data_IF_754965090770
#
_entry.id   IF_754965090770
#
_cell.length_a   1.000
_cell.length_b   1.000
_cell.length_c   1.000
_cell.angle_alpha   90.00
_cell.angle_beta   90.00
_cell.angle_gamma   90.00
#
_symmetry.space_group_name_H-M   'P 1'
#
loop_
_entity.id
_entity.type
_entity.pdbx_description
1 polymer ?
#
# COMPACT_ATOMS: atom_id res chain seq x y z
N UNK A 1 -4.48 -13.27 -7.19
CA UNK A 1 -4.59 -11.79 -6.89
C UNK A 1 -4.38 -11.51 -5.84
N UNK A 2 -3.70 -11.27 -4.93
CA UNK A 2 -3.53 -10.77 -3.70
C UNK A 2 -3.30 -9.29 -3.49
N UNK A 3 -4.05 -8.31 -2.93
CA UNK A 3 -4.01 -6.95 -2.52
C UNK A 3 -3.00 -6.75 -1.39
N UNK A 4 -1.62 -6.44 -0.99
CA UNK A 4 -0.98 -6.55 0.02
C UNK A 4 -0.80 -4.82 0.31
N UNK A 5 -1.16 -4.59 1.46
CA UNK A 5 -1.32 -3.08 1.86
C UNK A 5 -0.25 -3.30 3.06
N UNK A 6 1.55 -2.58 3.09
CA UNK A 6 1.88 -2.72 3.79
C UNK A 6 1.93 -1.09 4.87
N UNK A 7 1.87 -1.29 5.81
CA UNK A 7 1.49 0.40 6.81
C UNK A 7 2.10 -0.02 8.37
N UNK A 8 2.37 0.94 9.22
CA UNK A 8 2.90 0.97 10.34
C UNK A 8 1.50 1.12 11.36
N UNK A 9 1.44 0.45 12.69
CA UNK A 9 0.74 1.20 13.73
C UNK A 9 1.57 1.39 14.61
N UNK A 10 2.89 1.61 14.60
CA UNK A 10 3.64 2.42 15.18
C UNK A 10 4.56 3.40 14.54
N UNK A 11 3.93 4.38 14.48
CA UNK A 11 3.97 5.52 13.86
C UNK A 11 3.31 7.44 14.94
N UNK A 12 4.13 8.26 15.14
CA UNK A 12 3.61 9.78 15.64
C UNK A 12 3.91 10.55 14.38
N UNK A 13 4.15 10.32 13.52
CA UNK A 13 3.75 11.22 12.27
C UNK A 13 2.33 11.39 11.91
N UNK A 14 1.55 11.95 12.12
CA UNK A 14 0.43 12.47 11.75
C UNK A 14 -0.22 12.17 10.10
N UNK A 15 0.81 12.98 8.95
CA UNK A 15 0.38 12.50 7.74
C UNK A 15 0.65 10.72 7.62
N UNK A 16 1.53 10.13 8.03
CA UNK A 16 1.75 8.43 7.63
C UNK A 16 0.14 8.04 8.49
N UNK A 17 -0.06 8.57 9.34
CA UNK A 17 -1.76 7.80 9.74
C UNK A 17 -2.96 8.44 9.24
N UNK A 18 -3.21 9.38 8.60
CA UNK A 18 -3.63 9.66 7.44
C UNK A 18 -3.77 9.32 6.69
N UNK A 19 -2.56 9.18 5.69
CA UNK A 19 -2.32 8.71 4.39
C UNK A 19 -2.99 6.86 4.63
N UNK A 20 -2.61 6.16 5.71
CA UNK A 20 -3.02 4.79 5.81
C UNK A 20 -4.60 4.40 5.60
N UNK A 21 -5.22 5.82 6.64
CA UNK A 21 -6.65 5.77 7.14
C UNK A 21 -7.58 6.04 6.11
N UNK A 22 -6.75 7.13 5.18
CA UNK A 22 -7.22 7.60 3.90
C UNK A 22 -7.53 5.74 2.74
N UNK A 23 -6.26 5.52 3.08
CA UNK A 23 -6.23 4.26 1.82
C UNK A 23 -6.83 3.25 1.70
N UNK A 24 -7.12 2.75 3.31
CA UNK A 24 -7.81 1.74 3.43
C UNK A 24 -9.59 1.94 3.07
N UNK A 25 -9.64 3.34 3.99
CA UNK A 25 -11.23 4.07 3.21
C UNK A 25 -11.58 3.85 1.84
N UNK A 26 -10.63 4.39 1.06
CA UNK A 26 -10.96 4.16 -0.59
C UNK A 26 -11.06 2.17 -0.51
N UNK A 27 -10.37 1.61 -0.18
CA UNK A 27 -10.03 0.09 -0.86
C UNK A 27 -11.72 -0.42 -0.04
N UNK A 28 -11.87 -0.27 0.87
CA UNK A 28 -13.18 -0.49 1.76
C UNK A 28 -14.39 -0.29 1.55
N UNK A 29 -14.63 1.27 0.89
CA UNK A 29 -15.59 1.99 0.02
C UNK A 29 -15.96 1.37 -1.24
N UNK A 30 -14.24 0.91 -1.78
CA UNK A 30 -14.98 0.33 -3.23
C UNK A 30 -14.72 -1.03 -3.16
N UNK A 31 -15.08 -1.74 -2.14
CA UNK A 31 -15.59 -3.70 -1.87
C UNK A 31 -14.32 -4.13 -2.43
N UNK A 32 -12.83 -3.57 -2.30
CA UNK A 32 -11.53 -4.70 -2.78
C UNK A 32 -10.66 -4.85 -0.96
N UNK A 33 -11.08 -6.09 -1.45
CA UNK A 33 -10.63 -7.03 -0.60
C UNK A 33 -8.89 -7.12 -0.59
N UNK A 34 -8.10 -6.94 0.68
CA UNK A 34 -6.57 -6.49 0.74
C UNK A 34 -6.07 -7.23 2.35
N UNK A 35 -4.88 -7.59 2.05
CA UNK A 35 -4.32 -7.78 3.62
C UNK A 35 -3.85 -6.99 4.06
N UNK A 36 -3.65 -6.47 5.12
CA UNK A 36 -3.49 -5.20 6.26
C UNK A 36 -1.63 -5.65 6.43
N UNK A 37 -0.53 -5.37 5.99
CA UNK A 37 0.84 -6.16 6.92
C UNK A 37 1.20 -4.78 7.58
N UNK A 38 0.85 -4.97 8.89
CA UNK A 38 2.03 -3.94 9.69
C UNK A 38 3.78 -4.04 9.85
N UNK A 39 4.49 -3.47 9.15
CA UNK A 39 5.53 -3.83 8.98
C UNK A 39 6.38 -3.66 10.31
N UNK A 40 5.21 -2.79 11.48
CA UNK A 40 6.30 -2.64 12.95
C UNK A 40 6.30 -4.13 14.29
N UNK A 41 4.72 -4.85 13.39
CA UNK A 41 4.93 -6.26 13.78
C UNK A 41 6.14 -7.05 13.74
N UNK A 42 6.44 -7.69 14.91
CA UNK A 42 8.15 -8.48 14.46
C UNK A 42 7.47 -10.16 13.55
N UNK A 43 6.27 -10.27 13.87
CA UNK A 43 5.92 -11.21 13.11
C UNK A 43 6.05 -10.96 11.64
N UNK A 44 6.24 -9.96 10.95
CA UNK A 44 6.11 -9.69 9.79
C UNK A 44 7.43 -8.64 9.18
N UNK A 45 8.34 -9.76 9.91
CA UNK A 45 9.86 -8.89 9.54
C UNK A 45 10.14 -9.40 8.03
N UNK A 46 10.19 -10.36 7.63
CA UNK A 46 10.08 -10.60 6.42
C UNK A 46 9.89 -9.98 5.10
N UNK A 47 8.51 -9.80 5.64
CA UNK A 47 7.82 -8.80 4.75
C UNK A 47 8.28 -7.31 4.55
N UNK A 48 8.36 -6.66 6.03
CA UNK A 48 9.33 -5.68 5.83
C UNK A 48 10.74 -5.65 5.34
N UNK A 49 11.77 -6.66 5.08
CA UNK A 49 12.83 -6.69 4.31
C UNK A 49 12.42 -6.99 2.80
N UNK A 50 11.73 -7.53 2.61
CA UNK A 50 10.95 -7.74 1.08
C UNK A 50 10.56 -6.37 0.47
N UNK A 51 9.92 -5.68 1.62
CA UNK A 51 9.60 -4.10 0.75
C UNK A 51 10.57 -2.81 0.98
N UNK A 52 11.85 -3.37 1.93
CA UNK A 52 13.01 -2.21 1.77
C UNK A 52 13.87 -2.92 0.63
N UNK A 53 13.53 -4.20 0.29
CA UNK A 53 14.78 -4.55 -0.89
C UNK A 53 14.18 -4.18 -2.22
N UNK A 54 12.94 -4.53 -2.42
CA UNK A 54 11.83 -3.90 -3.47
C UNK A 54 11.99 -2.46 -3.60
N UNK A 55 11.97 -1.64 -2.92
CA UNK A 55 11.83 -0.06 -3.10
C UNK A 55 13.39 0.53 -3.23
N UNK A 56 14.45 -0.09 -2.78
CA UNK A 56 15.60 0.30 -3.15
C UNK A 56 15.91 -0.01 -4.69
N UNK A 57 16.16 -1.50 -4.63
CA UNK A 57 16.01 -1.73 -6.13
C UNK A 57 15.27 -0.89 -7.41
N UNK A 58 13.89 -0.16 -6.72
CA UNK A 58 13.13 0.54 -7.65
C UNK A 58 13.55 1.99 -7.28
N UNK A 59 14.28 2.44 -6.94
CA UNK A 59 14.99 3.59 -6.19
C UNK A 59 13.97 4.81 -5.63
N UNK A 60 12.83 4.14 -5.14
CA UNK A 60 11.91 4.86 -4.56
C UNK A 60 12.50 4.68 -2.79
N UNK A 61 11.24 5.90 -2.55
CA UNK A 61 11.57 6.21 -1.40
C UNK A 61 10.63 5.53 -0.30
N UNK A 62 11.11 5.18 0.45
CA UNK A 62 10.95 4.17 1.89
C UNK A 62 9.44 4.93 2.85
N UNK A 63 8.96 5.10 2.05
CA UNK A 63 7.25 5.74 2.58
C UNK A 63 6.11 4.67 2.74
N UNK A 64 5.22 5.14 4.16
CA UNK A 64 3.76 4.67 4.38
C UNK A 64 2.72 4.73 3.79
N UNK A 65 1.60 4.61 3.85
CA UNK A 65 1.50 3.42 3.13
C UNK A 65 1.92 2.73 1.38
N UNK A 66 1.98 1.84 1.53
CA UNK A 66 2.68 0.99 0.06
C UNK A 66 1.28 -0.42 -0.09
N UNK A 67 1.07 -0.16 -1.56
CA UNK A 67 0.11 -1.17 -1.79
C UNK A 67 1.73 -2.36 -3.11
N UNK A 68 1.04 -3.44 -2.85
CA UNK A 68 1.46 -4.56 -3.40
C UNK A 68 0.34 -5.69 -4.13
N UNK A 69 0.71 -5.78 -5.49
CA UNK A 69 -0.24 -7.14 -6.29
C UNK A 69 0.60 -8.03 -6.18
N UNK A 70 0.18 -9.33 -5.67
CA UNK A 70 1.23 -10.86 -4.91
C UNK A 70 2.67 -10.41 -4.53
N UNK A 71 3.40 -10.37 -5.45
CA UNK A 71 4.95 -10.10 -4.72
C UNK A 71 5.30 -8.54 -5.92
N UNK A 72 4.33 -7.77 -6.14
CA UNK A 72 5.13 -6.90 -6.93
C UNK A 72 4.60 -5.81 -6.78
N UNK A 73 5.47 -4.53 -6.86
CA UNK A 73 5.20 -2.89 -5.96
C UNK A 73 4.13 -2.62 -7.18
N UNK A 74 2.99 -1.80 -6.73
CA UNK A 74 1.74 -1.79 -7.43
C UNK A 74 1.79 0.07 -7.62
N UNK A 75 1.76 0.84 -6.42
CA UNK A 75 1.43 2.02 -6.30
C UNK A 75 2.12 2.79 -4.73
N UNK A 76 2.12 3.63 -4.50
CA UNK A 76 2.25 4.43 -3.68
C UNK A 76 0.85 5.23 -3.34
N UNK A 77 0.26 6.18 -1.69
CA UNK A 77 -0.91 6.62 -1.67
C UNK A 77 -1.43 7.71 -2.64
N UNK A 78 0.11 8.43 -3.23
CA UNK A 78 -0.65 9.20 -3.94
C UNK A 78 -0.96 9.16 -5.17
N UNK A 79 -0.07 8.13 -5.84
CA UNK A 79 -0.47 7.31 -6.94
C UNK A 79 -1.85 6.98 -6.71
N UNK A 80 -2.46 6.29 -6.14
CA UNK A 80 -3.88 5.70 -5.79
C UNK A 80 -4.46 6.60 -5.85
N UNK A 81 -4.57 7.98 -4.89
CA UNK A 81 -5.40 9.42 -5.20
C UNK A 81 -5.42 9.35 -6.43
N UNK A 82 -4.47 9.71 -6.94
CA UNK A 82 -4.40 10.19 -8.62
C UNK A 82 -5.53 9.30 -9.52
N UNK A 83 -5.52 7.96 -8.82
CA UNK A 83 -6.34 7.15 -9.95
C UNK A 83 -7.49 7.37 -9.59
N UNK A 84 -7.77 7.51 -7.72
CA UNK A 84 -9.31 7.71 -7.94
C UNK A 84 -10.09 8.75 -8.36
N UNK A 85 -9.05 9.64 -8.53
CA UNK A 85 -9.78 10.96 -9.35
C UNK A 85 -9.87 11.05 -10.69
N UNK A 86 -8.88 10.13 -11.35
CA UNK A 86 -8.65 10.00 -12.95
C UNK A 86 -9.61 8.73 -13.25
N UNK A 87 -11.11 8.56 -11.82
CA UNK A 87 -11.72 6.98 -12.40
C UNK A 87 -10.96 5.73 -13.10
N UNK A 88 -9.15 5.85 -12.84
CA UNK A 88 -8.41 4.37 -12.97
C UNK A 88 -8.33 3.47 -11.87
N UNK A 89 -8.60 3.57 -10.58
CA UNK A 89 -8.61 2.82 -9.40
C UNK A 89 -8.54 1.50 -9.70
N UNK A 90 -9.53 1.13 -10.44
CA UNK A 90 -9.09 -0.46 -10.79
C UNK A 90 -8.29 -1.19 -11.93
N UNK A 91 -7.99 0.06 -12.82
CA UNK A 91 -7.02 -0.47 -13.76
C UNK A 91 -5.67 -0.58 -13.13
N UNK A 92 -4.86 0.31 -12.37
CA UNK A 92 -3.80 0.51 -11.68
C UNK A 92 -3.60 -1.03 -10.46
N UNK A 93 -4.71 -1.44 -10.04
CA UNK A 93 -4.96 -2.52 -9.07
C UNK A 93 -5.03 -3.98 -9.82
N UNK A 94 -5.21 -3.60 -11.72
CA UNK A 94 -5.22 -5.03 -11.63
C UNK A 94 -6.48 -5.74 -11.73
N UNK A 95 -7.61 -4.93 -11.30
CA UNK A 95 -9.12 -5.66 -11.14
C UNK A 95 -10.08 -5.64 -11.97
N UNK A 96 -10.13 -4.85 -12.97
CA UNK A 96 -10.64 -4.90 -15.03
C UNK A 96 -10.30 -5.70 -15.55
N UNK A 97 -10.56 -6.84 -16.44
CA UNK A 97 -10.28 -7.73 -17.37
C UNK A 97 -11.49 -7.18 -18.27
#
# INVERSE_FOLDING_TARGET
MTIKVYMTNITSNQLIIGNQRKLKHILDANKIDYIDIDVSDPKNIDEKEFLQRTLISSKKILHLPQIFIDEQYCCDFDDLLSAVESNTLKEILKLDN
#
